data_IF_953690993778
#
_entry.id   IF_953690993778
#
_cell.length_a   1.000
_cell.length_b   1.000
_cell.length_c   1.000
_cell.angle_alpha   90.00
_cell.angle_beta   90.00
_cell.angle_gamma   90.00
#
_symmetry.space_group_name_H-M   'P 1'
#
loop_
_entity.id
_entity.type
_entity.pdbx_description
1 polymer ?
#
# COMPACT_ATOMS: atom_id res chain seq x y z
N UNK A 1 12.28 -11.47 -9.13
CA UNK A 1 10.81 -11.70 -9.25
C UNK A 1 10.32 -10.96 -10.70
N UNK A 2 9.76 -11.84 -11.10
CA UNK A 2 9.04 -11.08 -12.64
C UNK A 2 7.40 -12.37 -12.64
N UNK A 3 6.60 -11.57 -12.23
CA UNK A 3 4.97 -12.11 -11.95
C UNK A 3 4.03 -11.33 -12.85
N UNK A 4 3.30 -12.52 -13.54
CA UNK A 4 1.81 -12.12 -14.04
C UNK A 4 0.87 -12.04 -12.98
N UNK A 5 0.35 -11.12 -12.70
CA UNK A 5 -0.49 -11.67 -11.71
C UNK A 5 -2.51 -10.66 -11.73
N UNK A 6 -3.12 -11.39 -11.57
CA UNK A 6 -4.20 -11.49 -12.58
C UNK A 6 -5.61 -11.71 -11.01
N UNK A 7 -6.31 -10.80 -10.82
CA UNK A 7 -7.46 -10.68 -9.68
C UNK A 7 -6.63 -11.13 -8.34
N UNK A 8 -6.01 -10.66 -8.05
CA UNK A 8 -5.20 -11.05 -6.84
C UNK A 8 -4.19 -12.02 -6.54
N UNK A 9 -4.11 -12.83 -7.86
CA UNK A 9 -3.74 -14.28 -7.94
C UNK A 9 -2.48 -14.20 -8.67
N UNK A 10 -1.30 -14.63 -8.20
CA UNK A 10 -0.09 -14.64 -9.50
C UNK A 10 -0.60 -16.21 -10.51
N UNK A 11 -0.12 -15.52 -12.09
CA UNK A 11 -0.40 -16.77 -12.76
C UNK A 11 0.34 -17.16 -13.49
N UNK A 12 1.94 -16.34 -13.41
CA UNK A 12 3.15 -16.72 -13.32
C UNK A 12 4.03 -16.38 -12.70
N UNK A 13 4.81 -17.24 -12.47
CA UNK A 13 5.14 -18.32 -12.84
C UNK A 13 4.47 -19.67 -12.38
N UNK A 14 4.45 -20.94 -13.47
CA UNK A 14 3.31 -22.30 -13.01
C UNK A 14 3.58 -22.40 -11.44
N UNK A 15 5.11 -22.79 -11.14
CA UNK A 15 5.19 -23.06 -9.65
C UNK A 15 4.28 -21.90 -8.51
N UNK A 16 3.81 -20.79 -8.87
CA UNK A 16 3.37 -19.95 -8.09
C UNK A 16 1.80 -19.98 -8.20
N UNK A 17 1.15 -20.72 -9.60
CA UNK A 17 0.42 -20.35 -9.83
C UNK A 17 -1.12 -20.82 -8.99
N UNK A 18 -2.11 -19.56 -9.03
CA UNK A 18 -2.87 -19.32 -7.85
C UNK A 18 -2.45 -19.18 -6.86
N UNK A 19 -1.04 -18.66 -6.09
CA UNK A 19 -1.03 -18.07 -5.02
C UNK A 19 -1.55 -16.81 -4.74
N UNK A 20 -2.29 -16.40 -3.54
CA UNK A 20 -2.72 -15.31 -3.42
C UNK A 20 -1.54 -14.31 -3.07
N UNK A 21 -2.08 -12.96 -3.42
CA UNK A 21 -1.31 -11.68 -3.16
C UNK A 21 -1.40 -10.62 -1.92
N UNK A 22 -2.60 -11.37 -1.18
CA UNK A 22 -3.64 -10.46 -0.18
C UNK A 22 -3.11 -11.71 1.12
N UNK A 23 -3.91 -11.79 1.72
CA UNK A 23 -4.62 -13.12 2.70
C UNK A 23 -3.60 -14.42 2.87
N UNK A 24 -2.26 -14.72 3.45
CA UNK A 24 -1.67 -15.84 3.57
C UNK A 24 -0.33 -15.33 2.37
N UNK A 25 -0.09 -14.62 2.09
CA UNK A 25 1.20 -14.36 0.95
C UNK A 25 2.31 -14.31 1.65
N UNK A 26 2.78 -13.76 2.88
CA UNK A 26 3.80 -14.13 3.95
C UNK A 26 3.85 -15.51 4.16
N UNK A 27 2.74 -16.00 4.27
CA UNK A 27 2.76 -17.89 4.61
C UNK A 27 3.58 -18.50 3.21
N UNK A 28 3.13 -18.39 2.18
CA UNK A 28 3.42 -19.27 0.94
C UNK A 28 4.62 -18.38 -0.03
N UNK A 29 5.25 -17.04 0.46
CA UNK A 29 6.18 -16.78 0.11
C UNK A 29 7.35 -17.43 0.87
N UNK A 30 7.20 -17.63 2.40
CA UNK A 30 8.48 -17.86 2.84
C UNK A 30 8.45 -19.35 2.77
N UNK A 31 7.56 -20.68 1.83
CA UNK A 31 7.58 -21.87 1.66
C UNK A 31 8.34 -21.78 0.61
N UNK A 32 8.48 -20.98 -0.25
CA UNK A 32 9.09 -21.10 -1.75
C UNK A 32 10.32 -20.22 -1.60
N UNK A 33 10.65 -19.06 -1.09
CA UNK A 33 11.82 -18.28 -0.97
C UNK A 33 12.04 -17.73 0.91
N UNK A 34 13.75 -17.90 0.08
CA UNK A 34 14.32 -17.42 1.89
C UNK A 34 15.74 -16.60 1.32
N UNK A 35 15.84 -15.24 2.21
CA UNK A 35 16.82 -14.51 2.24
C UNK A 35 16.25 -13.24 1.07
N UNK A 36 17.50 -12.83 0.75
CA UNK A 36 16.98 -12.02 -0.61
C UNK A 36 15.65 -11.84 -1.15
N UNK A 37 15.19 -13.39 -1.76
CA UNK A 37 14.48 -13.38 -2.63
C UNK A 37 13.13 -13.49 -1.63
N UNK A 38 13.35 -14.09 -0.50
CA UNK A 38 11.86 -13.48 0.41
C UNK A 38 11.55 -11.83 0.42
N UNK A 39 12.95 -11.19 1.12
CA UNK A 39 12.99 -9.81 1.14
C UNK A 39 11.83 -9.12 -0.11
N UNK A 40 12.57 -9.18 -1.62
CA UNK A 40 12.11 -9.10 -2.73
C UNK A 40 10.73 -9.59 -2.84
N UNK A 41 10.43 -10.59 -2.77
CA UNK A 41 8.88 -10.93 -3.04
C UNK A 41 8.37 -10.16 -1.59
N UNK A 42 8.41 -10.09 -0.74
CA UNK A 42 7.32 -8.87 0.29
C UNK A 42 7.36 -7.53 -0.26
N UNK A 43 8.79 -6.98 -0.82
CA UNK A 43 8.10 -5.88 -1.31
C UNK A 43 7.58 -5.53 -2.03
N UNK A 44 7.72 -6.52 -3.51
CA UNK A 44 7.21 -6.32 -4.47
C UNK A 44 5.46 -6.79 -4.13
N UNK A 45 5.30 -7.81 -3.29
CA UNK A 45 3.95 -7.28 -2.61
C UNK A 45 3.36 -6.27 -2.31
N UNK A 46 4.13 -5.53 -1.51
CA UNK A 46 3.75 -3.94 -0.74
C UNK A 46 3.43 -3.29 -2.03
N UNK A 47 4.64 -3.51 -3.31
CA UNK A 47 4.06 -2.40 -4.56
C UNK A 47 2.75 -2.53 -5.27
N UNK A 48 2.47 -4.16 -4.98
CA UNK A 48 0.97 -4.01 -5.33
C UNK A 48 0.26 -3.64 -4.63
N UNK A 49 0.17 -4.12 -3.12
CA UNK A 49 -1.01 -3.15 -2.44
C UNK A 49 -0.91 -2.05 -2.30
N UNK A 50 -0.14 -0.89 -2.24
CA UNK A 50 0.21 0.73 -3.01
C UNK A 50 -0.20 0.88 -4.30
N UNK A 51 -0.17 0.13 -5.37
CA UNK A 51 -0.98 0.45 -6.86
C UNK A 51 -2.50 0.32 -6.61
N UNK A 52 -2.52 -1.08 -6.01
CA UNK A 52 -4.35 -1.12 -5.54
C UNK A 52 -4.87 -0.07 -5.10
N UNK A 53 -4.52 0.54 -3.94
CA UNK A 53 -4.62 1.90 -3.42
C UNK A 53 -5.02 3.05 -3.66
N UNK A 54 -3.95 3.30 -4.96
CA UNK A 54 -4.15 4.31 -5.98
C UNK A 54 -5.61 4.75 -6.87
N UNK A 55 -6.14 3.38 -7.21
CA UNK A 55 -7.20 3.44 -7.76
C UNK A 55 -8.24 4.45 -7.35
N UNK A 56 -8.05 4.61 -6.16
CA UNK A 56 -9.04 5.25 -4.77
C UNK A 56 -9.06 6.76 -5.05
N UNK A 57 -9.99 7.37 -4.77
CA UNK A 57 -9.46 8.91 -4.32
C UNK A 57 -10.41 8.65 -3.03
N UNK A 58 -9.30 9.42 -2.10
CA UNK A 58 -9.22 9.04 -1.03
C UNK A 58 -9.46 10.67 -0.02
N UNK A 59 -9.49 11.47 -0.74
CA UNK A 59 -9.36 13.11 -0.66
C UNK A 59 -10.83 13.43 -1.04
N UNK A 60 -11.70 12.99 -0.77
CA UNK A 60 -12.72 13.56 -0.95
C UNK A 60 -13.78 13.80 -0.27
N UNK A 61 -14.45 15.25 -0.32
CA UNK A 61 -15.22 16.24 0.57
C UNK A 61 -16.83 15.39 -0.01
N UNK A 62 -17.84 15.52 0.79
CA UNK A 62 -17.73 15.19 2.59
C UNK A 62 -16.95 13.86 2.62
N UNK A 63 -15.93 14.04 4.39
CA UNK A 63 -15.00 12.63 4.98
C UNK A 63 -15.99 11.73 5.00
N UNK A 64 -15.73 10.60 4.60
CA UNK A 64 -16.23 9.23 4.81
C UNK A 64 -16.34 8.61 6.16
N UNK A 65 -17.33 8.47 7.15
CA UNK A 65 -17.42 7.54 7.99
C UNK A 65 -16.29 6.45 7.97
N UNK A 66 -15.77 5.89 9.27
CA UNK A 66 -15.47 4.37 8.69
C UNK A 66 -16.02 3.68 8.82
N UNK A 67 -17.28 3.69 9.57
CA UNK A 67 -18.50 3.11 9.49
C UNK A 67 -19.25 2.62 8.34
N UNK A 68 -19.11 3.07 7.13
CA UNK A 68 -18.79 2.89 5.64
C UNK A 68 -18.18 1.31 5.36
N UNK A 69 -17.41 0.83 5.91
CA UNK A 69 -16.46 -0.43 5.27
C UNK A 69 -16.89 -1.10 6.88
N UNK A 70 -17.92 -1.86 6.69
CA UNK A 70 -18.20 -2.95 7.91
C UNK A 70 -17.27 -4.04 8.07
N UNK A 71 -16.58 -4.16 6.59
CA UNK A 71 -15.62 -5.21 6.92
C UNK A 71 -14.14 -5.06 7.16
N UNK A 72 -13.91 -3.60 7.87
CA UNK A 72 -13.10 -3.31 8.04
C UNK A 72 -12.58 -3.00 9.33
N UNK A 73 -13.97 -3.46 10.34
CA UNK A 73 -14.05 -3.34 11.98
C UNK A 73 -13.14 -4.39 12.36
N UNK A 74 -12.00 -3.83 13.52
CA UNK A 74 -10.96 -4.29 14.30
C UNK A 74 -9.88 -4.81 13.26
N UNK A 75 -9.69 -4.40 11.87
CA UNK A 75 -8.51 -4.71 11.30
C UNK A 75 -7.71 -4.07 11.17
N UNK A 76 -7.62 -2.75 11.99
CA UNK A 76 -6.30 -2.27 12.81
C UNK A 76 -6.70 -1.10 13.59
N UNK A 77 -5.53 -0.47 14.18
CA UNK A 77 -5.83 0.71 15.38
C UNK A 77 -7.25 1.68 14.75
N UNK A 78 -6.97 2.62 13.79
CA UNK A 78 -7.95 3.21 13.07
C UNK A 78 -9.52 2.61 13.39
N UNK A 79 -9.51 1.33 13.34
CA UNK A 79 -10.46 0.80 12.82
C UNK A 79 -11.86 0.28 13.94
N UNK A 80 -10.70 0.07 14.96
CA UNK A 80 -11.15 0.02 17.00
C UNK A 80 -12.53 0.05 17.05
N UNK A 81 -13.02 -0.43 17.51
CA UNK A 81 -14.48 -0.03 18.40
C UNK A 81 -14.84 1.34 18.77
N UNK A 82 -13.97 1.49 19.52
CA UNK A 82 -13.48 3.15 19.84
C UNK A 82 -13.94 4.05 19.20
N UNK A 83 -13.38 3.85 17.99
CA UNK A 83 -12.99 4.83 16.86
C UNK A 83 -14.32 4.64 15.33
N UNK A 84 -14.44 3.42 15.43
CA UNK A 84 -15.82 2.95 14.27
C UNK A 84 -16.76 3.66 13.92
N UNK A 85 -17.33 4.01 15.14
CA UNK A 85 -18.74 4.59 14.85
C UNK A 85 -18.47 5.99 14.44
N UNK A 86 -17.46 6.83 15.06
CA UNK A 86 -17.79 8.50 14.93
C UNK A 86 -16.32 8.80 14.06
N UNK A 87 -14.93 7.74 13.70
CA UNK A 87 -14.21 8.54 13.04
C UNK A 87 -14.61 8.85 11.34
N UNK A 88 -14.06 9.62 10.60
CA UNK A 88 -13.96 9.81 9.86
C UNK A 88 -12.75 9.76 8.62
N UNK A 89 -12.66 9.63 7.43
CA UNK A 89 -11.90 9.89 6.92
C UNK A 89 -11.08 11.37 6.79
N UNK A 90 -9.80 11.72 6.51
CA UNK A 90 -9.47 13.09 6.60
C UNK A 90 -9.08 13.47 5.26
N UNK A 91 -10.35 14.64 5.03
CA UNK A 91 -10.05 15.59 3.94
C UNK A 91 -9.08 16.74 3.80
N UNK A 92 -8.65 17.09 2.57
CA UNK A 92 -7.27 17.82 2.75
C UNK A 92 -5.99 17.40 2.60
N UNK A 93 -5.68 16.14 2.94
CA UNK A 93 -4.40 15.69 3.71
C UNK A 93 -3.68 15.15 1.95
N UNK A 94 -4.24 14.50 1.24
CA UNK A 94 -3.50 13.80 0.05
C UNK A 94 -2.51 15.18 -0.79
N UNK A 95 -1.84 14.58 -0.69
CA UNK A 95 -0.18 15.81 -1.58
C UNK A 95 -0.93 15.55 -3.48
N UNK A 96 -1.40 16.40 -4.02
CA UNK A 96 -1.72 16.34 -5.69
C UNK A 96 -0.35 17.19 -6.19
N UNK A 97 0.03 15.90 -6.90
CA UNK A 97 1.34 15.95 -7.96
C UNK A 97 1.29 15.88 -9.48
N UNK A 98 -0.22 16.33 -9.87
CA UNK A 98 -0.58 16.07 -10.94
C UNK A 98 0.11 16.84 -11.84
N UNK A 99 0.70 18.13 -11.81
CA UNK A 99 1.34 19.10 -11.95
C UNK A 99 3.36 18.77 -11.91
N UNK A 100 3.00 17.60 -11.28
CA UNK A 100 4.45 16.90 -10.83
C UNK A 100 4.92 17.30 -9.70
N UNK A 101 6.31 17.17 -9.24
CA UNK A 101 6.77 16.94 -7.82
C UNK A 101 7.69 18.26 -8.27
N UNK A 102 7.07 19.30 -7.26
CA UNK A 102 7.98 20.60 -7.36
C UNK A 102 8.96 20.30 -6.56
N UNK A 103 9.84 20.85 -6.97
CA UNK A 103 11.31 20.61 -5.62
C UNK A 103 11.33 21.39 -4.66
N UNK A 104 10.81 21.34 -3.85
CA UNK A 104 11.00 22.32 -2.58
C UNK A 104 12.13 23.00 -2.26
N UNK A 105 12.42 24.35 -2.26
CA UNK A 105 13.69 24.83 -1.98
C UNK A 105 13.36 24.65 -0.75
N UNK A 106 14.46 23.50 -0.73
CA UNK A 106 14.99 23.00 0.93
C UNK A 106 15.04 24.42 1.61
N UNK A 107 14.59 24.11 2.95
CA UNK A 107 14.40 25.30 4.58
C UNK A 107 15.86 25.45 4.35
N UNK A 108 16.74 26.41 4.65
CA UNK A 108 17.77 26.41 5.14
C UNK A 108 18.49 25.61 6.53
N UNK A 109 17.17 25.23 7.10
CA UNK A 109 17.61 24.41 8.30
C UNK A 109 17.83 23.31 7.81
N UNK A 110 17.03 22.15 6.80
CA UNK A 110 17.48 21.09 6.75
C UNK A 110 18.58 20.42 6.36
N UNK A 111 19.55 19.91 7.47
CA UNK A 111 20.82 19.53 7.22
C UNK A 111 21.02 18.23 6.85
N UNK A 112 19.83 17.50 6.48
CA UNK A 112 20.15 16.07 5.76
C UNK A 112 18.85 15.60 4.76
N UNK A 113 19.03 15.55 3.62
CA UNK A 113 17.96 14.88 2.37
C UNK A 113 18.28 13.52 1.88
N UNK A 114 17.36 12.82 1.66
CA UNK A 114 17.80 11.86 0.68
C UNK A 114 17.71 12.36 -0.66
N UNK A 115 19.07 12.05 -0.91
CA UNK A 115 19.54 12.35 -3.13
C UNK A 115 19.08 10.36 -3.20
N UNK A 116 17.94 10.45 -3.78
CA UNK A 116 17.58 9.23 -4.51
C UNK A 116 18.62 9.27 -6.21
N UNK A 117 19.44 8.43 -6.10
CA UNK A 117 20.11 7.85 -6.74
C UNK A 117 19.12 7.40 -7.89
N UNK A 118 18.62 8.34 -9.06
CA UNK A 118 17.95 7.18 -10.25
C UNK A 118 19.30 7.28 -11.02
N UNK A 119 19.97 6.22 -11.66
CA UNK A 119 20.57 6.20 -12.42
C UNK A 119 19.39 4.86 -13.36
#
# INVERSE_FOLDING_TARGET
HNWYVQDHHVVEPPHLAGKPMMKGFASWAREHFSGDDLDLAIMLQRGVFVARGRRHLVDLSPAVPLNAAPAMRDACHSYSQDHFDTATSIVGYVRDFTDGVAVASLPPHVTAYFKGFFQ
#
